data_IF_309240201345
#
_entry.id   IF_309240201345
#
_cell.length_a   1.000
_cell.length_b   1.000
_cell.length_c   1.000
_cell.angle_alpha   90.00
_cell.angle_beta   90.00
_cell.angle_gamma   90.00
#
_symmetry.space_group_name_H-M   'P 1'
#
loop_
_entity.id
_entity.type
_entity.pdbx_description
1 polymer ?
#
# COMPACT_ATOMS: atom_id res chain seq x y z
N UNK A 1 93.83 7.56 -12.44
CA UNK A 1 93.76 8.53 -11.03
C UNK A 1 92.14 8.72 -11.07
N UNK A 2 91.99 8.20 -9.95
CA UNK A 2 90.82 9.31 -8.84
C UNK A 2 89.59 8.29 -9.44
N UNK A 3 88.56 7.88 -8.71
CA UNK A 3 87.99 7.71 -7.41
C UNK A 3 86.69 8.23 -7.28
N UNK A 4 85.78 7.03 -6.91
CA UNK A 4 84.67 7.53 -6.47
C UNK A 4 83.63 6.26 -6.21
N UNK A 5 83.76 6.49 -4.68
CA UNK A 5 82.87 5.15 -3.93
C UNK A 5 81.40 5.89 -4.22
N UNK A 6 80.48 5.24 -4.34
CA UNK A 6 79.17 5.69 -4.01
C UNK A 6 78.61 4.42 -3.45
N UNK A 7 78.54 4.71 -2.21
CA UNK A 7 77.76 3.37 -1.10
C UNK A 7 76.20 3.00 -1.29
N UNK A 8 76.50 1.92 -1.86
CA UNK A 8 75.35 1.14 -1.76
C UNK A 8 74.65 0.70 -0.41
N UNK A 9 73.96 1.27 -0.45
CA UNK A 9 72.83 0.92 0.68
C UNK A 9 72.10 -0.49 0.50
N UNK A 10 72.23 -1.59 1.59
CA UNK A 10 71.50 -2.65 1.00
C UNK A 10 70.14 -3.05 2.02
N UNK A 11 69.41 -2.60 1.37
CA UNK A 11 68.03 -2.95 2.16
C UNK A 11 67.91 -4.31 1.86
N UNK A 12 68.34 -4.92 3.16
CA UNK A 12 67.80 -6.21 3.59
C UNK A 12 66.51 -6.61 2.84
N UNK A 13 65.90 -6.75 1.74
CA UNK A 13 64.84 -7.38 2.20
C UNK A 13 64.98 -8.81 2.41
N UNK A 14 63.82 -9.00 3.55
CA UNK A 14 63.47 -10.13 4.11
C UNK A 14 62.83 -10.82 2.76
N UNK A 15 63.11 -11.97 2.23
CA UNK A 15 62.33 -12.64 1.38
C UNK A 15 61.52 -13.65 2.10
N UNK A 16 60.29 -12.95 2.18
CA UNK A 16 59.52 -14.19 2.16
C UNK A 16 58.71 -14.78 1.18
N UNK A 17 59.15 -15.96 1.02
CA UNK A 17 58.45 -16.36 -0.08
C UNK A 17 57.23 -17.30 0.15
N UNK A 18 56.38 -16.26 -0.22
CA UNK A 18 54.87 -16.07 0.54
C UNK A 18 54.21 -15.79 -1.44
N UNK A 19 53.56 -16.48 -1.96
CA UNK A 19 53.01 -16.45 -2.83
C UNK A 19 52.18 -15.43 -2.61
N UNK A 20 52.41 -14.66 -3.66
CA UNK A 20 51.90 -13.41 -4.21
C UNK A 20 50.06 -13.75 -4.82
N UNK A 21 49.43 -13.81 -3.49
CA UNK A 21 47.91 -14.01 -3.65
C UNK A 21 47.18 -12.69 -4.81
N UNK A 22 47.93 -12.67 -5.25
CA UNK A 22 46.81 -11.21 -6.19
C UNK A 22 45.46 -11.87 -6.55
N UNK A 23 45.02 -11.56 -5.64
CA UNK A 23 43.50 -11.27 -5.95
C UNK A 23 42.67 -10.95 -7.02
N UNK A 24 42.95 -11.41 -8.08
CA UNK A 24 42.66 -10.88 -9.19
C UNK A 24 40.77 -10.84 -9.73
N UNK A 25 40.56 -9.90 -8.80
CA UNK A 25 39.03 -9.35 -8.16
C UNK A 25 38.57 -9.94 -9.92
N UNK A 26 39.02 -10.37 -11.45
CA UNK A 26 38.62 -10.94 -12.48
C UNK A 26 38.75 -12.38 -11.91
N UNK A 27 39.11 -12.86 -11.01
CA UNK A 27 38.66 -14.54 -10.69
C UNK A 27 37.65 -14.79 -9.62
N UNK A 28 36.82 -13.72 -9.33
CA UNK A 28 35.67 -13.90 -8.38
C UNK A 28 34.30 -13.74 -9.46
N UNK A 29 33.48 -14.71 -9.24
CA UNK A 29 32.42 -15.34 -9.83
C UNK A 29 31.98 -13.92 -10.30
N UNK A 30 31.25 -13.15 -9.29
CA UNK A 30 31.09 -11.76 -9.65
C UNK A 30 31.92 -10.89 -10.58
N UNK A 31 33.24 -10.83 -10.47
CA UNK A 31 34.34 -10.27 -12.04
C UNK A 31 33.78 -10.77 -13.07
N UNK A 32 33.94 -11.95 -12.86
CA UNK A 32 33.24 -13.08 -14.57
C UNK A 32 32.07 -12.14 -15.15
N UNK A 33 31.12 -11.88 -14.05
CA UNK A 33 29.79 -11.96 -14.67
C UNK A 33 29.68 -10.32 -14.94
N UNK A 34 30.45 -9.62 -14.24
CA UNK A 34 30.53 -7.93 -14.48
C UNK A 34 31.25 -8.23 -16.26
N UNK A 35 32.30 -8.78 -15.87
CA UNK A 35 32.94 -8.42 -17.53
C UNK A 35 32.21 -9.22 -18.47
N UNK A 36 31.24 -10.50 -18.60
CA UNK A 36 30.33 -10.79 -19.63
C UNK A 36 29.21 -9.79 -19.49
N UNK A 37 28.70 -9.73 -18.80
CA UNK A 37 27.70 -9.07 -19.06
C UNK A 37 27.43 -7.64 -19.23
N UNK A 38 28.95 -6.75 -18.88
CA UNK A 38 28.72 -5.12 -18.98
C UNK A 38 27.61 -4.39 -18.12
N UNK A 39 28.07 -3.37 -18.48
CA UNK A 39 27.40 -2.09 -17.54
C UNK A 39 25.38 -2.33 -17.78
N UNK A 40 25.47 -2.15 -19.30
CA UNK A 40 23.73 -2.92 -19.54
C UNK A 40 23.08 -4.17 -19.81
N UNK A 41 24.35 -4.84 -19.45
CA UNK A 41 23.76 -6.13 -19.08
C UNK A 41 23.14 -6.20 -17.31
N UNK A 42 23.89 -5.30 -16.24
CA UNK A 42 23.64 -5.28 -14.80
C UNK A 42 22.25 -4.28 -14.72
N UNK A 43 22.10 -3.40 -15.96
CA UNK A 43 21.08 -2.59 -15.80
C UNK A 43 19.94 -3.09 -16.09
N UNK A 44 19.94 -4.03 -16.56
CA UNK A 44 18.99 -4.92 -17.43
C UNK A 44 18.72 -6.04 -16.50
N UNK A 45 19.33 -6.96 -15.58
CA UNK A 45 19.12 -7.84 -14.49
C UNK A 45 18.67 -6.70 -13.67
N UNK A 46 18.77 -5.81 -13.37
CA UNK A 46 18.11 -4.82 -11.92
C UNK A 46 16.66 -4.67 -12.16
N UNK A 47 16.66 -4.17 -13.21
CA UNK A 47 15.23 -3.57 -14.05
C UNK A 47 13.83 -4.59 -14.51
N UNK A 48 14.63 -6.17 -14.17
CA UNK A 48 13.79 -6.80 -14.24
C UNK A 48 13.39 -7.51 -12.87
N UNK A 49 14.69 -7.85 -11.66
CA UNK A 49 14.40 -8.12 -10.33
C UNK A 49 13.43 -6.98 -9.90
N UNK A 50 13.87 -5.46 -10.30
CA UNK A 50 12.90 -4.65 -10.17
C UNK A 50 11.07 -4.62 -10.40
N UNK A 51 11.50 -5.38 -11.51
CA UNK A 51 9.60 -5.43 -12.09
C UNK A 51 8.87 -6.90 -11.12
N UNK A 52 10.08 -7.73 -11.07
CA UNK A 52 9.66 -8.90 -10.22
C UNK A 52 8.92 -8.76 -8.53
N UNK A 53 10.47 -7.69 -7.72
CA UNK A 53 9.65 -7.24 -6.81
C UNK A 53 8.17 -6.30 -6.84
N UNK A 54 8.30 -5.50 -7.56
CA UNK A 54 6.91 -4.89 -7.95
C UNK A 54 5.55 -5.75 -8.16
N UNK A 55 5.62 -6.65 -8.88
CA UNK A 55 4.74 -7.82 -9.11
C UNK A 55 4.60 -8.85 -7.74
N UNK A 56 5.44 -9.03 -7.09
CA UNK A 56 5.28 -9.62 -5.82
C UNK A 56 4.52 -8.67 -4.76
N UNK A 57 5.26 -7.51 -4.97
CA UNK A 57 4.46 -6.35 -3.65
C UNK A 57 2.60 -6.24 -3.70
N UNK A 58 2.58 -6.01 -5.57
CA UNK A 58 1.47 -5.62 -5.74
C UNK A 58 0.25 -7.19 -6.06
N UNK A 59 0.79 -8.22 -6.12
CA UNK A 59 0.24 -9.67 -5.56
C UNK A 59 0.03 -9.71 -4.09
N UNK A 60 1.02 -9.52 -3.09
CA UNK A 60 0.42 -9.39 -1.78
C UNK A 60 -0.59 -8.13 -1.11
N UNK A 61 0.03 -7.13 -1.72
CA UNK A 61 -1.13 -6.37 -1.89
C UNK A 61 -2.63 -6.14 -1.91
N UNK A 62 -2.88 -7.16 -3.34
CA UNK A 62 -4.19 -7.53 -3.58
C UNK A 62 -4.73 -8.82 -2.93
N UNK A 63 -3.90 -9.91 -2.99
CA UNK A 63 -4.37 -11.24 -2.18
C UNK A 63 -4.21 -11.44 -0.67
N UNK A 64 -3.47 -10.14 -0.01
CA UNK A 64 -3.43 -10.26 1.81
C UNK A 64 -4.04 -8.96 1.83
N UNK A 65 -3.77 -7.79 1.19
CA UNK A 65 -3.45 -6.17 1.98
C UNK A 65 -4.95 -5.90 1.78
N UNK A 66 -6.30 -5.76 0.32
CA UNK A 66 -6.88 -5.94 0.32
C UNK A 66 -8.51 -6.75 1.26
N UNK A 67 -8.50 -7.88 1.51
CA UNK A 67 -8.85 -8.74 2.59
C UNK A 67 -8.78 -8.33 3.59
N UNK A 68 -7.75 -8.23 4.21
CA UNK A 68 -7.21 -8.04 5.84
C UNK A 68 -8.10 -6.10 5.88
N UNK A 69 -7.92 -5.85 4.77
CA UNK A 69 -8.51 -3.94 5.03
C UNK A 69 -10.56 -4.15 5.59
N UNK A 70 -10.71 -4.68 4.06
CA UNK A 70 -12.20 -5.27 4.35
C UNK A 70 -12.53 -5.84 5.58
N UNK A 71 -11.66 -7.04 6.58
CA UNK A 71 -12.00 -7.78 7.80
C UNK A 71 -11.77 -6.49 8.94
N UNK A 72 -10.70 -5.64 8.37
CA UNK A 72 -10.40 -4.82 9.46
C UNK A 72 -11.83 -3.58 9.59
N UNK A 73 -12.42 -3.08 8.57
CA UNK A 73 -13.75 -2.37 8.34
C UNK A 73 -14.66 -2.89 8.34
N UNK A 74 -14.76 -4.66 8.54
CA UNK A 74 -16.19 -5.07 9.45
C UNK A 74 -15.91 -5.09 11.22
N UNK A 75 -14.52 -5.09 11.32
CA UNK A 75 -14.27 -5.35 12.70
C UNK A 75 -14.64 -3.80 13.26
N UNK A 76 -14.38 -2.85 13.10
CA UNK A 76 -15.11 -1.71 13.06
C UNK A 76 -16.55 -1.23 13.07
N UNK A 77 -17.07 -1.45 12.06
CA UNK A 77 -18.65 -1.98 11.40
C UNK A 77 -19.22 -2.42 12.83
N UNK A 78 -19.39 -3.96 12.88
CA UNK A 78 -19.49 -4.48 14.01
C UNK A 78 -19.06 -3.80 15.66
N UNK A 79 -18.41 -3.16 15.65
CA UNK A 79 -17.73 -2.87 17.29
C UNK A 79 -18.27 -1.40 17.40
N UNK A 80 -19.58 -1.03 16.18
CA UNK A 80 -20.77 0.19 16.55
C UNK A 80 -22.22 -0.64 17.54
N UNK A 81 -22.09 -2.04 17.57
CA UNK A 81 -23.77 -2.41 17.81
C UNK A 81 -22.83 -3.50 18.70
N UNK A 82 -22.32 -4.63 18.40
CA UNK A 82 -21.21 -5.66 18.90
C UNK A 82 -20.39 -5.49 19.27
N UNK A 83 -19.77 -6.48 20.64
CA UNK A 83 -18.30 -6.58 21.04
C UNK A 83 -17.74 -7.03 19.68
N UNK A 84 -16.73 -6.56 19.00
CA UNK A 84 -15.70 -6.72 17.83
C UNK A 84 -15.02 -8.00 18.78
N UNK A 85 -15.03 -8.87 17.04
CA UNK A 85 -13.91 -10.18 17.59
C UNK A 85 -12.95 -10.00 16.79
N UNK A 86 -12.15 -10.38 17.15
CA UNK A 86 -10.58 -9.76 16.03
C UNK A 86 -10.56 -11.44 15.08
N UNK A 87 -11.39 -12.41 14.90
CA UNK A 87 -11.66 -13.62 14.19
C UNK A 87 -12.07 -12.60 12.50
N UNK A 88 -12.94 -11.52 12.76
CA UNK A 88 -13.34 -10.96 12.00
C UNK A 88 -12.27 -10.53 10.81
N UNK A 89 -11.13 -9.88 11.52
CA UNK A 89 -10.22 -9.47 10.85
C UNK A 89 -9.94 -10.77 9.48
N UNK A 90 -10.10 -11.67 9.64
CA UNK A 90 -9.53 -13.38 8.44
C UNK A 90 -10.83 -13.67 8.04
N UNK A 91 -12.32 -12.88 8.53
CA UNK A 91 -13.37 -13.43 7.91
C UNK A 91 -13.29 -13.39 6.56
N UNK A 92 -12.87 -12.46 5.64
CA UNK A 92 -13.03 -12.64 4.22
C UNK A 92 -12.43 -13.52 3.25
N UNK A 93 -11.32 -14.35 4.21
CA UNK A 93 -10.71 -15.12 3.65
C UNK A 93 -11.52 -16.85 3.71
N UNK A 94 -12.20 -16.83 4.23
CA UNK A 94 -13.48 -17.87 4.89
C UNK A 94 -14.59 -17.96 4.02
N UNK A 95 -14.91 -16.53 3.34
CA UNK A 95 -16.05 -16.36 2.58
C UNK A 95 -16.18 -16.81 1.26
N UNK A 96 -16.71 -16.68 0.51
CA UNK A 96 -17.59 -17.97 -0.50
C UNK A 96 -16.86 -16.27 -1.68
N UNK A 97 -17.10 -15.03 -1.26
CA UNK A 97 -17.14 -13.85 -1.98
C UNK A 97 -16.24 -13.54 -1.82
N UNK A 98 -15.24 -13.95 -1.19
CA UNK A 98 -13.57 -13.83 -1.48
C UNK A 98 -13.36 -13.35 -2.53
N UNK A 99 -13.35 -14.16 -4.13
CA UNK A 99 -12.91 -13.66 -5.12
C UNK A 99 -13.71 -12.09 -5.53
N UNK A 100 -14.74 -11.98 -5.62
CA UNK A 100 -15.80 -10.96 -5.52
C UNK A 100 -15.49 -10.06 -5.03
N UNK A 101 -15.35 -9.63 -3.31
CA UNK A 101 -14.39 -8.90 -2.77
C UNK A 101 -13.53 -8.13 -3.67
N UNK A 102 -12.27 -9.32 -3.34
CA UNK A 102 -11.42 -8.37 -4.41
C UNK A 102 -11.21 -7.89 -6.00
N UNK A 103 -12.51 -8.97 -7.16
CA UNK A 103 -12.79 -7.99 -8.16
C UNK A 103 -13.31 -6.51 -7.88
N UNK A 104 -13.97 -6.38 -7.03
CA UNK A 104 -14.70 -5.03 -6.80
C UNK A 104 -13.69 -3.97 -6.03
N UNK A 105 -13.22 -4.39 -5.46
CA UNK A 105 -11.81 -3.54 -4.66
C UNK A 105 -11.00 -3.24 -5.43
N UNK A 106 -10.10 -4.28 -6.28
CA UNK A 106 -9.37 -3.64 -7.61
C UNK A 106 -10.04 -2.59 -8.69
N UNK A 107 -11.33 -3.61 -8.83
CA UNK A 107 -12.52 -2.48 -10.17
C UNK A 107 -12.05 -0.85 -9.59
N UNK A 108 -12.72 -0.45 -8.07
CA UNK A 108 -12.34 0.93 -7.23
C UNK A 108 -11.42 1.24 -7.71
N UNK A 109 -10.13 0.78 -7.08
CA UNK A 109 -8.88 1.46 -7.20
C UNK A 109 -8.56 1.51 -8.68
N UNK A 110 -8.91 0.68 -9.60
CA UNK A 110 -8.61 0.99 -11.37
C UNK A 110 -9.64 2.53 -11.25
N UNK A 111 -10.47 1.91 -10.92
CA UNK A 111 -11.72 3.30 -11.62
C UNK A 111 -10.59 4.76 -10.93
N UNK A 112 -10.36 4.70 -9.94
CA UNK A 112 -9.46 6.33 -8.85
C UNK A 112 -8.75 6.77 -9.63
N UNK A 113 -7.79 5.59 -9.85
CA UNK A 113 -6.44 5.30 -11.10
C UNK A 113 -6.53 6.65 -12.09
N UNK A 114 -7.12 5.69 -12.57
CA UNK A 114 -7.90 6.40 -14.13
C UNK A 114 -8.04 7.56 -14.29
N UNK A 115 -8.97 7.94 -13.32
CA UNK A 115 -9.71 9.06 -12.55
C UNK A 115 -8.45 10.05 -12.53
N UNK A 116 -7.55 9.71 -11.64
CA UNK A 116 -6.29 10.67 -10.58
C UNK A 116 -5.62 10.92 -11.87
N UNK A 117 -5.17 9.32 -12.97
CA UNK A 117 -4.40 9.89 -14.34
C UNK A 117 -4.90 10.95 -15.17
N UNK A 118 -6.02 11.00 -15.37
CA UNK A 118 -6.84 11.91 -16.34
C UNK A 118 -6.76 13.60 -15.85
N UNK A 119 -7.16 13.68 -14.59
CA UNK A 119 -6.98 14.72 -13.87
C UNK A 119 -6.76 14.67 -12.40
N UNK A 120 -6.03 15.33 -11.36
CA UNK A 120 -6.04 14.95 -10.13
C UNK A 120 -7.49 15.44 -9.28
N UNK A 121 -8.29 16.66 -9.53
CA UNK A 121 -9.25 16.90 -9.42
C UNK A 121 -10.02 15.96 -9.37
N UNK A 122 -10.78 15.81 -10.65
CA UNK A 122 -11.71 14.26 -10.50
C UNK A 122 -11.47 13.18 -9.87
N UNK A 123 -10.06 13.04 -9.94
CA UNK A 123 -9.37 11.56 -8.99
C UNK A 123 -9.91 11.82 -7.83
N UNK A 124 -9.55 13.19 -7.53
CA UNK A 124 -9.88 12.91 -5.56
C UNK A 124 -11.11 13.55 -5.46
N UNK A 125 -12.27 13.80 -5.89
CA UNK A 125 -13.48 13.65 -6.19
C UNK A 125 -14.46 12.10 -5.85
N UNK A 126 -13.40 11.56 -7.33
CA UNK A 126 -14.22 9.78 -7.33
C UNK A 126 -13.43 9.30 -6.13
N UNK A 127 -12.45 9.56 -5.81
CA UNK A 127 -11.89 8.61 -4.34
C UNK A 127 -12.76 8.84 -3.32
N UNK A 128 -13.68 10.27 -3.33
CA UNK A 128 -14.69 10.38 -1.56
C UNK A 128 -15.89 9.28 -2.49
N UNK A 129 -15.93 9.50 -3.69
CA UNK A 129 -17.16 8.62 -4.03
C UNK A 129 -16.91 7.55 -3.95
N UNK A 130 -16.47 6.61 -4.12
CA UNK A 130 -16.00 4.87 -3.74
C UNK A 130 -15.47 4.55 -2.47
N UNK A 131 -15.67 5.73 -1.48
CA UNK A 131 -14.78 5.38 -0.35
C UNK A 131 -15.50 4.71 0.50
N UNK A 132 -16.97 4.21 0.07
CA UNK A 132 -18.08 3.74 1.36
C UNK A 132 -17.92 2.43 0.17
N UNK A 133 -17.43 1.63 -0.66
CA UNK A 133 -17.14 0.17 -1.35
C UNK A 133 -16.76 -0.40 -0.38
N UNK A 134 -15.88 -0.47 0.65
CA UNK A 134 -15.23 -1.64 1.45
C UNK A 134 -16.15 -1.78 2.13
N UNK A 135 -17.11 -1.05 2.80
CA UNK A 135 -18.38 -0.63 4.12
C UNK A 135 -19.30 -1.85 3.49
N UNK A 136 -19.85 -1.58 2.14
CA UNK A 136 -20.85 -2.00 1.65
C UNK A 136 -20.49 -3.54 1.27
N UNK A 137 -19.45 -3.85 0.77
CA UNK A 137 -19.27 -5.09 0.68
C UNK A 137 -19.15 -5.94 1.50
N UNK A 138 -18.93 -5.25 3.29
CA UNK A 138 -18.91 -5.96 4.38
C UNK A 138 -19.96 -6.47 4.79
N UNK A 139 -21.53 -5.66 4.43
CA UNK A 139 -22.78 -6.17 4.56
C UNK A 139 -23.00 -6.91 3.45
N UNK A 140 -22.70 -6.65 2.27
CA UNK A 140 -23.04 -7.61 1.15
C UNK A 140 -21.93 -7.95 0.32
N UNK A 141 -21.51 -9.37 0.31
CA UNK A 141 -19.81 -9.71 0.20
C UNK A 141 -20.42 -10.10 -1.45
N UNK A 142 -21.89 -10.25 -1.80
CA UNK A 142 -22.04 -10.85 -3.13
C UNK A 142 -22.87 -9.84 -3.84
N UNK A 143 -22.58 -8.82 -3.66
CA UNK A 143 -23.07 -7.54 -4.36
C UNK A 143 -22.22 -7.15 -5.64
N UNK A 144 -22.73 -7.10 -6.95
CA UNK A 144 -22.30 -7.17 -8.09
C UNK A 144 -21.67 -5.61 -8.04
N UNK A 145 -19.92 -5.96 -8.60
CA UNK A 145 -19.05 -5.02 -8.50
C UNK A 145 -19.63 -3.47 -8.88
N UNK A 146 -20.27 -3.46 -9.98
CA UNK A 146 -20.66 -2.03 -10.38
C UNK A 146 -22.07 -1.40 -9.66
N UNK A 147 -22.81 -2.45 -9.21
CA UNK A 147 -23.59 -1.81 -7.79
C UNK A 147 -23.30 -1.60 -6.66
N UNK A 148 -22.06 -1.79 -6.11
CA UNK A 148 -21.19 -1.55 -5.08
C UNK A 148 -20.68 -0.19 -5.51
N UNK A 149 -20.60 0.09 -6.44
CA UNK A 149 -19.89 1.27 -6.54
C UNK A 149 -20.52 2.13 -7.13
N UNK A 150 -21.96 1.85 -7.84
CA UNK A 150 -22.90 2.88 -8.09
C UNK A 150 -23.86 2.95 -6.59
N UNK A 151 -24.00 2.37 -5.70
CA UNK A 151 -24.63 3.02 -4.55
C UNK A 151 -23.27 3.08 -3.44
N UNK A 152 -22.29 3.38 -3.20
CA UNK A 152 -21.36 4.31 -2.86
C UNK A 152 -21.16 5.70 -3.43
N UNK A 153 -21.51 5.93 -4.83
CA UNK A 153 -21.54 7.30 -5.40
C UNK A 153 -22.89 7.36 -4.92
N UNK A 154 -23.85 7.13 -4.74
CA UNK A 154 -25.32 7.81 -4.44
C UNK A 154 -25.38 8.30 -2.69
N UNK A 155 -24.62 7.28 -2.14
CA UNK A 155 -24.42 7.48 -0.87
C UNK A 155 -24.12 8.76 -0.27
N UNK A 156 -22.57 8.95 -1.38
CA UNK A 156 -21.75 10.06 -0.77
C UNK A 156 -21.97 11.16 -1.68
N UNK A 157 -23.45 11.58 -2.42
CA UNK A 157 -23.89 12.49 -3.22
C UNK A 157 -24.14 13.56 -2.49
N UNK A 158 -23.57 14.74 -2.45
CA UNK A 158 -23.92 15.96 -1.22
C UNK A 158 -22.72 16.10 0.06
N UNK A 159 -22.56 15.00 0.81
CA UNK A 159 -21.44 14.50 1.89
C UNK A 159 -19.76 14.67 1.35
N UNK A 160 -19.32 14.78 0.14
CA UNK A 160 -18.10 14.76 -0.19
C UNK A 160 -17.18 15.66 -0.13
N UNK A 161 -17.88 17.12 0.33
CA UNK A 161 -16.84 18.20 0.87
C UNK A 161 -16.89 17.84 2.36
N UNK A 162 -17.97 17.39 3.11
CA UNK A 162 -17.93 16.71 4.81
C UNK A 162 -16.66 16.09 5.09
N UNK A 163 -17.08 14.86 3.97
CA UNK A 163 -16.04 13.72 4.16
C UNK A 163 -14.67 14.66 3.99
N UNK A 164 -13.85 15.70 3.04
CA UNK A 164 -12.89 15.90 2.83
C UNK A 164 -12.49 16.53 4.35
N UNK A 165 -13.26 17.47 4.75
CA UNK A 165 -13.03 18.34 5.66
C UNK A 165 -12.65 17.03 6.95
N UNK A 166 -13.68 16.09 7.08
CA UNK A 166 -13.44 15.65 8.11
C UNK A 166 -11.53 14.52 7.92
N UNK A 167 -11.59 14.38 7.01
CA UNK A 167 -9.97 13.81 6.53
C UNK A 167 -9.32 15.22 7.05
N UNK A 168 -9.38 16.43 6.51
CA UNK A 168 -8.77 17.16 6.73
C UNK A 168 -8.05 17.76 8.48
N UNK A 169 -9.34 17.25 9.06
CA UNK A 169 -9.63 17.31 10.64
C UNK A 169 -8.44 16.46 11.15
N UNK A 170 -8.62 15.44 10.77
CA UNK A 170 -8.27 14.16 10.81
C UNK A 170 -6.17 14.37 10.35
N UNK A 171 -5.91 15.09 9.23
CA UNK A 171 -4.67 15.23 8.88
C UNK A 171 -3.94 15.96 10.26
N UNK A 172 -4.68 17.30 11.12
CA UNK A 172 -4.06 17.53 12.06
C UNK A 172 -3.60 16.89 12.95
N UNK A 173 -4.51 15.76 13.56
CA UNK A 173 -3.99 14.61 14.33
C UNK A 173 -3.07 13.71 14.01
N UNK A 174 -2.90 13.28 12.75
CA UNK A 174 -2.10 12.65 12.02
C UNK A 174 -0.82 13.18 12.39
N UNK A 175 -0.49 14.46 12.16
CA UNK A 175 0.66 15.49 12.24
C UNK A 175 0.96 15.50 13.14
N UNK A 176 0.05 16.15 14.22
CA UNK A 176 0.53 15.66 15.81
C UNK A 176 0.96 14.88 16.67
N UNK A 177 0.12 13.29 16.03
CA UNK A 177 1.49 12.06 16.16
C UNK A 177 2.60 11.73 15.50
N UNK A 178 2.39 12.45 14.51
CA UNK A 178 3.41 11.76 13.90
C UNK A 178 4.80 12.44 14.56
N UNK A 179 4.94 13.72 15.02
CA UNK A 179 5.88 14.74 15.92
C UNK A 179 5.82 14.01 17.32
N UNK A 180 4.89 13.19 17.41
CA UNK A 180 5.04 12.51 18.75
C UNK A 180 5.94 11.06 19.19
N UNK A 181 7.32 11.04 17.98
CA UNK A 181 7.74 9.97 17.93
C UNK A 181 7.05 9.24 16.63
N UNK A 182 6.15 9.46 16.10
CA UNK A 182 5.26 8.45 15.27
C UNK A 182 4.21 7.52 16.34
N UNK A 183 4.56 7.35 17.79
CA UNK A 183 3.32 6.72 18.08
C UNK A 183 2.13 6.85 17.91
N UNK A 184 1.93 8.48 18.35
CA UNK A 184 0.56 8.77 18.11
C UNK A 184 -0.37 8.55 16.97
N UNK A 185 0.32 7.95 15.64
CA UNK A 185 -0.38 7.63 14.58
C UNK A 185 -1.19 6.76 14.93
N UNK A 186 -0.83 5.62 15.43
CA UNK A 186 -1.46 4.04 16.19
C UNK A 186 -2.42 4.30 16.56
N UNK A 187 -2.71 5.69 17.61
CA UNK A 187 -3.83 6.21 17.98
C UNK A 187 -4.29 6.96 17.25
N UNK A 188 -4.85 7.41 16.67
CA UNK A 188 -5.44 8.43 15.66
C UNK A 188 -6.35 7.39 14.77
N UNK A 189 -5.02 6.19 13.85
CA UNK A 189 -5.95 5.06 13.37
C UNK A 189 -7.25 4.75 13.88
N UNK A 190 -7.49 4.11 14.44
CA UNK A 190 -8.76 3.65 15.04
C UNK A 190 -9.61 4.15 15.24
N UNK A 191 -9.56 5.90 15.68
CA UNK A 191 -10.88 7.09 15.87
C UNK A 191 -11.10 7.11 14.39
N UNK A 192 -10.22 7.39 13.24
CA UNK A 192 -10.16 7.60 12.18
C UNK A 192 -11.54 6.49 11.30
N UNK A 193 -11.00 5.10 11.25
CA UNK A 193 -11.44 4.01 11.16
C UNK A 193 -13.25 3.49 11.88
N UNK A 194 -13.35 4.17 13.02
CA UNK A 194 -13.98 4.13 13.97
C UNK A 194 -15.51 5.46 13.73
N UNK A 195 -14.60 6.73 13.12
CA UNK A 195 -15.79 7.32 12.62
C UNK A 195 -16.07 7.23 11.73
N UNK A 196 -15.34 7.16 10.10
CA UNK A 196 -15.74 6.16 8.92
C UNK A 196 -17.09 5.20 9.26
N UNK A 197 -17.03 3.98 9.67
CA UNK A 197 -17.85 3.40 10.31
C UNK A 197 -19.33 4.05 10.66
N UNK A 198 -19.26 4.81 11.91
CA UNK A 198 -20.27 5.80 11.94
C UNK A 198 -21.02 6.28 11.03
N UNK A 199 -20.07 6.92 10.29
CA UNK A 199 -20.64 7.63 8.80
C UNK A 199 -21.23 6.73 7.84
N UNK A 200 -20.55 5.62 7.54
CA UNK A 200 -21.10 4.75 6.73
C UNK A 200 -22.74 4.51 7.19
N UNK A 201 -22.94 4.18 8.39
CA UNK A 201 -24.15 3.81 8.93
C UNK A 201 -25.23 4.72 8.84
N UNK A 202 -24.86 6.06 9.08
CA UNK A 202 -25.84 7.49 9.12
C UNK A 202 -26.41 7.59 7.59
N UNK A 203 -24.75 7.45 6.61
CA UNK A 203 -25.33 7.93 5.07
C UNK A 203 -26.30 6.76 4.52
N UNK A 204 -25.70 4.88 5.21
CA UNK A 204 -26.90 4.14 4.61
C UNK A 204 -28.33 4.54 5.04
N UNK A 205 -28.45 4.22 6.38
CA UNK A 205 -29.71 5.36 6.74
C UNK A 205 -30.21 6.42 5.78
N UNK A 206 -29.75 6.96 5.71
CA UNK A 206 -30.12 8.55 4.83
C UNK A 206 -30.40 7.85 3.67
N UNK A 207 -29.72 7.21 3.09
CA UNK A 207 -30.18 6.76 1.55
C UNK A 207 -31.40 5.78 1.69
N UNK A 208 -31.45 5.34 2.40
CA UNK A 208 -32.77 4.10 2.25
C UNK A 208 -34.11 4.78 2.93
N UNK A 209 -34.27 5.98 3.45
CA UNK A 209 -35.16 6.52 4.36
C UNK A 209 -36.42 7.56 3.03
N UNK A 210 -35.65 8.31 2.33
CA UNK A 210 -36.31 8.95 1.42
C UNK A 210 -36.98 8.42 0.58
N UNK A 211 -36.65 7.01 0.35
CA UNK A 211 -37.17 5.74 -0.77
C UNK A 211 -38.26 5.52 -0.33
N UNK A 212 -38.40 4.90 1.07
CA UNK A 212 -39.30 4.48 1.50
C UNK A 212 -40.88 5.69 2.29
N UNK A 213 -40.32 7.43 2.23
CA UNK A 213 -41.38 8.03 2.33
C UNK A 213 -42.35 8.33 1.03
N UNK A 214 -41.37 8.27 -0.16
CA UNK A 214 -42.37 8.16 -1.78
C UNK A 214 -42.58 7.14 -2.01
N UNK A 215 -42.62 5.98 -1.33
CA UNK A 215 -43.53 4.96 -1.67
C UNK A 215 -44.50 4.56 -0.45
N UNK A 216 -45.34 5.76 0.07
CA UNK A 216 -46.05 5.64 1.20
C UNK A 216 -47.13 6.51 0.48
N UNK A 217 -46.71 7.69 -0.17
CA UNK A 217 -47.96 8.38 -1.20
C UNK A 217 -48.13 8.13 -2.25
#
# INVERSE_FOLDING_TARGET
NSGGRGSSSEGSGVRFEGREVVINNSDSFLGRVFDTIGIPGIIAISLIVAVMIIILFLSLRVFIGIPLEIGGRKFFLDGTEKEPRVGDLSWVFRSKSYPNIVITMVLRGVYILLWTLLLIIPGIVKHYSYKMVPYILVEDPEIDSSEAIRKSMDMTLGHKMDMFVLDLSFLGWYILGALMFGIGVFLVHPYYEATYAQLYKTLNHESYTPKVNLAKE
#
